data_IF_415504329580
#
_entry.id   IF_415504329580
#
_cell.length_a   1.000
_cell.length_b   1.000
_cell.length_c   1.000
_cell.angle_alpha   90.00
_cell.angle_beta   90.00
_cell.angle_gamma   90.00
#
_symmetry.space_group_name_H-M   'P 1'
#
loop_
_entity.id
_entity.type
_entity.pdbx_description
1 polymer ?
#
# COMPACT_ATOMS: atom_id res chain seq x y z
N UNK A 1 -22.11 11.80 -3.27
CA UNK A 1 -20.87 12.66 -2.82
C UNK A 1 -19.70 11.82 -2.22
N UNK A 2 -20.31 11.21 -1.13
CA UNK A 2 -19.21 10.77 -0.29
C UNK A 2 -17.78 9.87 -0.87
N UNK A 3 -18.71 9.17 -1.92
CA UNK A 3 -17.64 7.88 -2.55
C UNK A 3 -16.33 8.58 -4.06
N UNK A 4 -17.19 9.92 -3.91
CA UNK A 4 -16.09 10.30 -4.61
C UNK A 4 -15.26 10.93 -3.91
N UNK A 5 -15.61 11.72 -2.81
CA UNK A 5 -14.20 12.26 -1.98
C UNK A 5 -13.77 10.93 -1.13
N UNK A 6 -14.21 9.99 -1.24
CA UNK A 6 -13.02 8.74 -1.05
C UNK A 6 -12.29 8.27 -1.72
N UNK A 7 -12.32 8.70 -3.64
CA UNK A 7 -11.94 7.88 -4.64
C UNK A 7 -10.81 9.52 -4.66
N UNK A 8 -11.23 10.60 -4.36
CA UNK A 8 -10.13 11.72 -4.96
C UNK A 8 -9.19 11.52 -3.63
N UNK A 9 -9.55 11.39 -2.48
CA UNK A 9 -8.21 11.00 -1.15
C UNK A 9 -7.53 9.82 -1.19
N UNK A 10 -7.61 8.96 -2.18
CA UNK A 10 -7.27 7.18 -2.61
C UNK A 10 -6.24 7.61 -4.15
N UNK A 11 -6.52 9.03 -4.56
CA UNK A 11 -5.76 9.24 -5.50
C UNK A 11 -4.54 10.05 -5.13
N UNK A 12 -5.08 11.32 -4.27
CA UNK A 12 -4.15 12.25 -3.55
C UNK A 12 -3.28 11.87 -2.99
N UNK A 13 -3.35 10.65 -2.03
CA UNK A 13 -2.42 10.24 -1.32
C UNK A 13 -1.35 9.15 -2.15
N UNK A 14 -2.16 8.69 -2.96
CA UNK A 14 -1.34 7.69 -4.22
C UNK A 14 -0.32 8.43 -5.11
N UNK A 15 -0.65 9.49 -5.37
CA UNK A 15 0.28 10.51 -5.67
C UNK A 15 1.32 10.99 -5.34
N UNK A 16 1.29 11.21 -3.63
CA UNK A 16 2.53 11.89 -2.76
C UNK A 16 2.67 10.59 -2.26
N UNK A 17 2.40 9.43 -2.49
CA UNK A 17 3.27 8.04 -2.51
C UNK A 17 4.36 7.71 -3.18
N UNK A 18 3.69 8.39 -4.59
CA UNK A 18 4.86 8.34 -5.18
C UNK A 18 6.02 9.09 -5.57
N UNK A 19 5.62 10.33 -5.25
CA UNK A 19 6.38 11.52 -5.42
C UNK A 19 7.50 11.05 -4.36
N UNK A 20 7.04 10.63 -3.30
CA UNK A 20 8.04 10.30 -2.11
C UNK A 20 9.19 8.79 -2.27
N UNK A 21 8.40 8.29 -2.78
CA UNK A 21 9.08 6.59 -3.25
C UNK A 21 10.31 7.46 -4.51
N UNK A 22 10.25 7.91 -5.51
CA UNK A 22 10.63 8.36 -6.33
C UNK A 22 12.21 9.54 -5.67
N UNK A 23 11.78 10.31 -4.80
CA UNK A 23 12.35 11.35 -3.45
C UNK A 23 13.35 10.96 -3.08
N UNK A 24 12.95 9.75 -1.94
CA UNK A 24 13.65 8.84 -1.10
C UNK A 24 13.77 7.15 -1.55
N UNK A 25 14.22 7.17 -2.43
CA UNK A 25 14.40 5.69 -2.63
C UNK A 25 14.88 4.65 -1.71
N UNK A 26 15.83 4.77 -0.49
CA UNK A 26 15.78 4.59 0.43
C UNK A 26 14.65 3.80 1.43
N UNK A 27 13.80 5.11 1.73
CA UNK A 27 12.96 4.90 2.09
C UNK A 27 11.84 4.43 1.83
N UNK A 28 11.55 3.79 0.71
CA UNK A 28 10.29 3.41 0.23
C UNK A 28 9.85 1.84 0.32
N UNK A 29 10.23 0.79 1.92
CA UNK A 29 9.56 0.00 2.66
C UNK A 29 8.73 0.93 3.35
N UNK A 30 9.40 1.80 4.44
CA UNK A 30 8.93 2.75 4.86
C UNK A 30 7.45 3.46 4.57
N UNK A 31 7.62 4.05 3.56
CA UNK A 31 6.65 4.92 2.99
C UNK A 31 5.26 3.70 2.46
N UNK A 32 5.68 2.87 2.06
CA UNK A 32 4.48 1.66 1.45
C UNK A 32 4.05 0.86 2.59
N UNK A 33 4.65 0.90 3.75
CA UNK A 33 4.19 0.66 5.34
C UNK A 33 3.08 1.53 5.56
N UNK A 34 3.22 2.69 5.38
CA UNK A 34 2.59 4.27 5.94
C UNK A 34 1.41 4.04 5.19
N UNK A 35 1.78 3.82 3.78
CA UNK A 35 1.04 4.31 2.54
C UNK A 35 -0.15 3.06 2.82
N UNK A 36 0.06 1.77 3.18
CA UNK A 36 -0.79 0.78 3.38
C UNK A 36 -1.84 0.65 5.02
N UNK A 37 -1.40 1.36 5.91
CA UNK A 37 -2.06 1.84 7.06
C UNK A 37 -3.22 3.04 6.63
N UNK A 38 -2.66 4.30 5.62
CA UNK A 38 -3.60 4.89 5.08
C UNK A 38 -4.60 4.67 3.99
N UNK A 39 -4.82 3.51 3.66
CA UNK A 39 -5.10 3.40 2.12
C UNK A 39 -6.35 2.25 3.05
N UNK A 40 -6.13 1.56 4.11
CA UNK A 40 -6.80 0.26 4.33
C UNK A 40 -7.89 0.74 4.92
N UNK A 41 -8.35 1.85 5.30
CA UNK A 41 -9.54 2.69 5.95
C UNK A 41 -10.08 2.98 4.94
N UNK A 42 -9.96 3.63 3.98
CA UNK A 42 -10.82 4.51 2.39
C UNK A 42 -10.72 3.06 2.02
N UNK A 43 -10.06 2.47 1.40
CA UNK A 43 -10.49 0.91 0.56
C UNK A 43 -11.50 0.09 1.38
N UNK A 44 -11.85 0.27 2.86
CA UNK A 44 -12.57 -0.83 3.85
C UNK A 44 -14.04 0.10 3.35
N UNK A 45 -13.89 0.83 3.47
CA UNK A 45 -15.11 1.80 3.06
C UNK A 45 -15.59 1.91 1.79
N UNK A 46 -14.87 2.15 0.51
CA UNK A 46 -15.28 1.66 -0.67
C UNK A 46 -15.85 0.47 -0.93
N UNK A 47 -15.20 -0.75 -0.49
CA UNK A 47 -15.65 -2.00 -0.18
C UNK A 47 -16.91 -2.24 0.40
N UNK A 48 -17.32 -2.09 1.53
CA UNK A 48 -18.16 -2.00 2.04
C UNK A 48 -19.59 -0.59 1.63
N UNK A 49 -19.36 0.09 1.10
CA UNK A 49 -20.10 0.35 0.22
C UNK A 49 -20.74 0.21 -1.39
N UNK A 50 -20.05 -1.15 -1.64
CA UNK A 50 -20.68 -2.06 -2.98
C UNK A 50 -21.73 -3.33 -2.38
N UNK A 51 -22.95 -2.52 -3.29
CA UNK A 51 -23.89 -3.33 -3.71
C UNK A 51 -23.71 -4.36 -3.88
N UNK A 52 -23.21 -5.71 -2.67
CA UNK A 52 -22.68 -6.83 -3.41
C UNK A 52 -23.19 -7.44 -1.95
N UNK A 53 -23.56 -8.82 -2.49
CA UNK A 53 -23.31 -9.85 -0.66
C UNK A 53 -22.50 -9.60 0.32
N UNK A 54 -22.50 -10.15 1.58
CA UNK A 54 -21.66 -9.92 2.15
C UNK A 54 -20.22 -10.80 2.42
N UNK A 55 -21.11 -11.85 2.02
CA UNK A 55 -19.08 -12.95 2.07
C UNK A 55 -18.64 -12.57 0.98
N UNK A 56 -19.05 -11.67 -0.13
CA UNK A 56 -18.57 -11.76 -1.21
C UNK A 56 -17.35 -10.21 -1.09
N UNK A 57 -18.32 -9.27 -0.24
CA UNK A 57 -17.14 -8.01 0.14
C UNK A 57 -16.32 -8.53 1.41
N UNK A 58 -16.65 -9.37 2.53
CA UNK A 58 -15.43 -9.81 2.81
C UNK A 58 -14.20 -10.94 2.36
N UNK A 59 -14.59 -11.22 1.31
CA UNK A 59 -13.60 -11.92 0.80
C UNK A 59 -12.59 -10.90 0.01
N UNK A 60 -13.52 -10.13 -0.93
CA UNK A 60 -12.69 -8.98 -1.37
C UNK A 60 -11.98 -8.25 -0.38
N UNK A 61 -12.08 -7.84 0.87
CA UNK A 61 -11.44 -7.10 1.99
C UNK A 61 -10.38 -7.91 2.35
N UNK A 62 -10.74 -9.40 1.89
CA UNK A 62 -9.27 -10.04 2.43
C UNK A 62 -8.51 -10.14 1.49
N UNK A 63 -9.06 -10.91 0.14
CA UNK A 63 -8.08 -10.63 -0.85
C UNK A 63 -7.15 -9.13 -0.76
N UNK A 64 -7.68 -7.73 -0.56
CA UNK A 64 -7.52 -6.59 -1.04
C UNK A 64 -6.48 -6.37 0.34
N UNK A 65 -6.72 -6.71 1.69
CA UNK A 65 -5.90 -7.06 2.54
C UNK A 65 -4.52 -7.87 2.63
N UNK A 66 -4.36 -9.08 1.67
CA UNK A 66 -3.46 -9.73 1.55
C UNK A 66 -2.64 -9.00 0.48
N UNK A 67 -3.13 -9.11 -0.36
CA UNK A 67 -2.32 -7.93 -1.50
C UNK A 67 -1.56 -6.95 -1.51
N UNK A 68 -1.88 -6.30 -0.22
CA UNK A 68 -1.48 -4.79 0.31
C UNK A 68 -0.23 -5.60 0.91
N UNK A 69 -0.31 -6.30 2.05
CA UNK A 69 0.48 -7.14 2.88
C UNK A 69 1.99 -7.55 2.18
N UNK A 70 0.93 -8.62 1.08
CA UNK A 70 2.32 -8.80 0.41
C UNK A 70 2.96 -8.01 -0.60
N UNK A 71 2.34 -6.88 -1.25
CA UNK A 71 3.13 -5.90 -1.77
C UNK A 71 4.23 -5.40 -1.24
N UNK A 72 4.38 -4.92 0.61
CA UNK A 72 5.17 -4.42 1.51
C UNK A 72 6.01 -5.80 1.49
N UNK A 73 5.83 -6.59 2.48
CA UNK A 73 6.28 -7.78 2.42
C UNK A 73 7.78 -7.79 1.19
N UNK A 74 7.29 -7.64 -0.16
CA UNK A 74 8.27 -7.77 -1.44
C UNK A 74 9.03 -6.61 -1.05
N UNK A 75 8.45 -5.37 -0.99
CA UNK A 75 9.15 -3.99 -0.97
C UNK A 75 10.10 -4.56 0.50
N UNK A 76 9.66 -4.72 0.82
CA UNK A 76 10.73 -5.03 2.42
C UNK A 76 12.03 -5.44 2.50
N UNK A 77 11.40 -6.90 1.91
CA UNK A 77 12.47 -8.10 1.72
C UNK A 77 13.43 -7.83 0.14
N UNK A 78 12.89 -7.04 -0.37
CA UNK A 78 13.90 -6.28 -1.46
C UNK A 78 14.92 -5.34 -1.46
N UNK A 79 13.82 -4.44 -0.52
CA UNK A 79 15.31 -3.51 -0.05
C UNK A 79 16.72 -3.99 1.11
N UNK A 80 15.52 -4.87 2.24
CA UNK A 80 16.51 -5.48 2.94
C UNK A 80 17.82 -6.43 1.83
N UNK A 81 17.44 -7.29 0.81
CA UNK A 81 18.63 -8.10 -0.20
C UNK A 81 19.51 -6.95 -0.79
N UNK A 82 18.71 -5.63 -0.99
CA UNK A 82 19.80 -4.60 -1.84
C UNK A 82 20.85 -3.72 -0.74
N UNK A 83 20.69 -3.46 0.30
CA UNK A 83 21.37 -3.51 1.64
C UNK A 83 22.12 -4.19 2.00
N UNK A 84 21.91 -5.70 2.04
CA UNK A 84 23.21 -6.88 2.39
C UNK A 84 24.01 -6.91 0.78
N UNK A 85 23.61 -6.87 -0.18
CA UNK A 85 24.61 -6.71 -1.56
C UNK A 85 25.85 -5.49 -1.47
N UNK A 86 25.06 -4.78 -0.89
CA UNK A 86 25.72 -3.30 -1.29
C UNK A 86 26.94 -3.08 0.52
N UNK A 87 26.51 -4.14 1.79
CA UNK A 87 27.63 -3.90 2.54
C UNK A 87 28.54 -5.52 2.08
N UNK A 88 27.76 -6.33 1.53
CA UNK A 88 29.18 -7.17 1.19
C UNK A 88 30.10 -6.79 -0.08
N UNK A 89 29.92 -5.73 -0.78
CA UNK A 89 30.73 -4.83 -1.76
C UNK A 89 31.89 -3.55 -0.88
N UNK A 90 31.86 -3.21 0.33
CA UNK A 90 32.93 -2.51 0.86
C UNK A 90 33.68 -3.36 2.00
N UNK A 91 34.81 -3.32 1.12
CA UNK A 91 35.84 -4.51 2.34
C UNK A 91 36.06 -3.76 3.53
#
# INVERSE_FOLDING_TARGET
MVLIGILIFIIVITLVTIILCALLPDYRPLIAGIYMVYTSLPLYLLIASLPIDYRLRIALQLVAFSLMLFLVLYMVLSHHRRLTLRTREIP
#
